data_IF_385143417100
#
_entry.id   IF_385143417100
#
_cell.length_a   1.000
_cell.length_b   1.000
_cell.length_c   1.000
_cell.angle_alpha   90.00
_cell.angle_beta   90.00
_cell.angle_gamma   90.00
#
_symmetry.space_group_name_H-M   'P 1'
#
loop_
_entity.id
_entity.type
_entity.pdbx_description
1 polymer ?
#
# COMPACT_ATOMS: atom_id res chain seq x y z
N UNK A 1 17.77 48.80 35.45
CA UNK A 1 16.65 49.65 35.96
C UNK A 1 16.80 51.13 35.05
N UNK A 2 15.56 50.97 34.03
CA UNK A 2 14.65 52.06 33.20
C UNK A 2 15.35 53.17 32.89
N UNK A 3 15.15 54.13 31.68
CA UNK A 3 13.82 53.73 30.62
C UNK A 3 14.02 54.00 29.50
N UNK A 4 13.14 53.37 27.75
CA UNK A 4 13.43 54.79 26.82
C UNK A 4 12.62 56.06 26.98
N UNK A 5 12.96 56.39 25.56
CA UNK A 5 11.61 57.16 25.57
C UNK A 5 11.71 57.54 23.67
N UNK A 6 10.41 57.42 23.33
CA UNK A 6 10.20 57.49 21.95
C UNK A 6 9.33 59.26 21.81
N UNK A 7 9.65 59.69 20.48
CA UNK A 7 9.24 61.11 20.22
C UNK A 7 8.60 60.99 18.59
N UNK A 8 7.43 61.26 17.94
CA UNK A 8 6.76 61.04 16.96
C UNK A 8 6.55 63.07 16.54
N UNK A 9 6.84 63.10 15.36
CA UNK A 9 6.28 64.22 14.70
C UNK A 9 6.55 64.27 13.30
N UNK A 10 5.74 64.80 12.18
CA UNK A 10 4.46 64.84 11.76
C UNK A 10 4.79 65.67 10.62
N UNK A 11 3.23 65.85 9.62
CA UNK A 11 2.63 66.66 8.37
C UNK A 11 3.40 66.83 7.34
N UNK A 12 3.52 66.54 5.95
CA UNK A 12 2.43 67.19 5.11
C UNK A 12 2.76 68.76 4.96
N UNK A 13 2.82 69.64 3.44
CA UNK A 13 2.22 69.47 2.26
C UNK A 13 2.57 69.68 1.15
N UNK A 14 2.27 69.31 0.03
CA UNK A 14 2.18 70.29 -1.55
C UNK A 14 3.11 71.33 -2.14
N UNK A 15 3.70 70.97 -3.04
CA UNK A 15 2.93 72.37 -3.88
C UNK A 15 4.28 71.36 -5.01
N UNK A 16 3.06 71.44 -6.41
CA UNK A 16 3.70 70.79 -7.90
C UNK A 16 4.45 71.43 -9.05
N UNK A 17 5.11 70.23 -9.82
CA UNK A 17 5.27 71.38 -10.98
C UNK A 17 6.13 69.87 -12.22
N UNK A 18 5.35 69.71 -13.23
CA UNK A 18 5.47 68.70 -14.00
C UNK A 18 6.82 69.15 -14.75
N UNK A 19 7.36 67.93 -15.67
CA UNK A 19 7.33 67.80 -17.27
C UNK A 19 8.58 66.93 -17.36
N UNK A 20 8.31 65.44 -17.67
CA UNK A 20 8.52 64.60 -18.51
C UNK A 20 10.02 64.32 -19.02
N UNK A 21 10.36 62.55 -18.80
CA UNK A 21 11.04 61.81 -19.10
C UNK A 21 11.48 60.72 -18.68
N UNK A 22 11.61 59.23 -18.52
CA UNK A 22 10.45 58.31 -19.62
C UNK A 22 9.97 57.59 -19.20
N UNK A 23 8.85 56.92 -19.22
CA UNK A 23 8.11 55.47 -18.61
C UNK A 23 7.85 54.36 -19.94
N UNK A 24 9.01 53.09 -19.80
CA UNK A 24 8.82 52.57 -21.00
C UNK A 24 7.79 51.32 -19.84
N UNK A 25 6.82 51.17 -19.97
CA UNK A 25 5.61 50.29 -20.43
C UNK A 25 5.34 49.56 -21.62
N UNK A 26 5.78 48.49 -21.67
CA UNK A 26 5.57 48.27 -23.26
C UNK A 26 4.40 46.99 -22.89
N UNK A 27 3.63 47.11 -23.26
CA UNK A 27 1.93 46.06 -23.13
C UNK A 27 2.59 45.29 -24.63
N UNK A 28 2.97 43.59 -25.07
CA UNK A 28 2.18 43.26 -26.29
C UNK A 28 3.72 42.51 -26.74
N UNK A 29 3.92 40.96 -26.80
CA UNK A 29 3.54 40.17 -27.71
C UNK A 29 3.96 39.14 -26.94
N UNK A 30 3.13 38.19 -27.00
CA UNK A 30 3.50 36.38 -27.36
C UNK A 30 4.24 36.41 -28.08
N UNK A 31 5.59 35.92 -28.64
CA UNK A 31 6.00 35.14 -29.69
C UNK A 31 5.72 33.86 -29.62
N UNK A 32 5.37 33.30 -30.59
CA UNK A 32 4.76 31.75 -30.86
C UNK A 32 5.69 30.75 -30.68
N UNK A 33 5.83 29.90 -29.66
CA UNK A 33 6.59 28.83 -29.90
C UNK A 33 5.91 27.71 -30.99
N UNK A 34 6.45 27.55 -31.85
CA UNK A 34 5.58 26.68 -33.13
C UNK A 34 4.69 25.22 -32.52
N UNK A 35 3.13 25.50 -32.58
CA UNK A 35 2.53 24.68 -32.81
C UNK A 35 3.05 23.97 -33.56
N UNK A 36 3.32 22.23 -33.51
CA UNK A 36 3.50 21.16 -34.61
C UNK A 36 1.99 20.87 -34.60
N UNK A 37 1.15 20.72 -35.70
CA UNK A 37 -0.48 20.14 -35.75
C UNK A 37 -0.35 18.93 -35.15
N UNK A 38 -1.13 18.26 -33.92
CA UNK A 38 -1.84 17.64 -33.71
C UNK A 38 -3.05 17.63 -34.81
N UNK A 39 -3.17 16.46 -35.22
CA UNK A 39 -4.29 15.86 -36.05
C UNK A 39 -6.06 16.31 -35.50
N UNK A 40 -6.41 16.52 -35.94
CA UNK A 40 -8.20 16.95 -35.38
C UNK A 40 -8.33 15.54 -34.62
N UNK A 41 -8.86 16.05 -32.97
CA UNK A 41 -9.67 15.26 -32.61
C UNK A 41 -10.84 14.53 -33.41
N UNK A 42 -11.13 13.08 -33.55
CA UNK A 42 -12.30 12.69 -34.65
C UNK A 42 -13.39 13.13 -33.83
N UNK A 43 -14.27 13.87 -34.47
CA UNK A 43 -15.55 14.58 -34.21
C UNK A 43 -16.35 13.58 -33.23
N UNK A 44 -17.44 13.78 -32.33
CA UNK A 44 -18.11 13.03 -30.95
C UNK A 44 -18.57 12.01 -31.90
N UNK A 45 -18.94 11.38 -33.59
CA UNK A 45 -19.90 10.16 -34.00
C UNK A 45 -19.33 8.85 -34.18
N UNK A 46 -17.72 8.72 -33.80
CA UNK A 46 -17.14 7.31 -33.68
C UNK A 46 -17.22 6.84 -32.15
N UNK A 47 -17.94 6.95 -30.85
CA UNK A 47 -18.33 6.41 -30.11
C UNK A 47 -18.21 4.74 -30.72
N UNK A 48 -17.50 3.75 -30.28
CA UNK A 48 -17.96 2.10 -30.03
C UNK A 48 -19.08 2.06 -29.52
N UNK A 49 -20.10 1.38 -30.32
CA UNK A 49 -21.06 0.70 -29.43
C UNK A 49 -20.92 0.10 -28.48
N UNK A 50 -20.95 0.40 -27.14
CA UNK A 50 -20.80 -0.05 -25.76
C UNK A 50 -21.67 -1.38 -25.30
N UNK A 51 -22.81 -1.12 -26.41
CA UNK A 51 -23.59 -2.44 -25.96
C UNK A 51 -23.52 -3.60 -26.93
N UNK A 52 -22.63 -3.73 -27.55
CA UNK A 52 -22.29 -4.94 -27.57
C UNK A 52 -21.04 -5.55 -26.77
N UNK A 53 -20.98 -7.00 -26.12
CA UNK A 53 -19.84 -7.87 -25.99
C UNK A 53 -18.92 -7.67 -27.14
N UNK A 54 -17.36 -7.16 -26.60
CA UNK A 54 -16.23 -8.05 -27.01
C UNK A 54 -15.32 -9.89 -27.49
N UNK A 55 -16.73 -10.25 -28.42
CA UNK A 55 -15.98 -11.59 -28.45
C UNK A 55 -14.58 -12.01 -28.70
N UNK A 56 -13.90 -11.70 -27.80
CA UNK A 56 -12.57 -12.45 -27.88
C UNK A 56 -12.73 -14.12 -28.21
N UNK A 57 -12.74 -14.85 -29.08
CA UNK A 57 -12.77 -16.10 -29.46
C UNK A 57 -11.85 -16.71 -29.72
N UNK A 58 -10.87 -16.17 -28.70
CA UNK A 58 -9.58 -16.83 -28.71
C UNK A 58 -9.40 -17.80 -27.23
N UNK A 59 -9.93 -17.66 -26.92
CA UNK A 59 -10.03 -19.13 -25.19
C UNK A 59 -11.24 -19.75 -25.22
N UNK A 60 -11.03 -20.30 -26.30
CA UNK A 60 -12.16 -22.01 -26.15
C UNK A 60 -11.04 -23.05 -25.41
N UNK A 61 -11.27 -24.05 -24.64
CA UNK A 61 -10.39 -25.06 -24.27
C UNK A 61 -9.63 -25.19 -22.92
N UNK A 62 -9.83 -24.56 -22.08
CA UNK A 62 -9.37 -25.18 -20.73
C UNK A 62 -10.44 -25.43 -19.78
N UNK A 63 -10.26 -26.63 -19.12
CA UNK A 63 -11.11 -27.07 -18.13
C UNK A 63 -11.56 -26.16 -17.09
N UNK A 64 -12.88 -24.94 -17.09
CA UNK A 64 -13.01 -23.94 -16.22
C UNK A 64 -13.84 -24.32 -15.10
N UNK A 65 -12.99 -24.74 -13.93
CA UNK A 65 -14.74 -24.68 -12.79
C UNK A 65 -15.15 -23.43 -13.19
N UNK A 66 -16.37 -23.44 -13.44
CA UNK A 66 -16.88 -21.89 -13.53
C UNK A 66 -17.09 -20.92 -12.20
N UNK A 67 -16.43 -19.79 -11.99
CA UNK A 67 -16.28 -19.14 -10.68
C UNK A 67 -17.65 -18.86 -10.53
N UNK A 68 -17.91 -18.76 -9.34
CA UNK A 68 -19.21 -18.52 -9.03
C UNK A 68 -19.88 -17.10 -9.46
N UNK A 69 -21.28 -16.69 -9.76
CA UNK A 69 -21.73 -15.66 -10.32
C UNK A 69 -21.95 -14.77 -8.89
N UNK A 70 -21.68 -13.29 -8.95
CA UNK A 70 -21.88 -12.23 -7.71
C UNK A 70 -22.96 -12.81 -6.82
N UNK A 71 -24.37 -13.42 -7.18
CA UNK A 71 -25.51 -13.33 -6.73
C UNK A 71 -25.44 -14.95 -6.22
N UNK A 72 -25.13 -15.76 -7.04
CA UNK A 72 -24.58 -16.98 -5.74
C UNK A 72 -23.62 -16.83 -4.57
N UNK A 73 -22.39 -16.19 -4.73
CA UNK A 73 -21.81 -15.81 -3.82
C UNK A 73 -22.70 -15.21 -2.68
N UNK A 74 -23.36 -13.99 -3.00
CA UNK A 74 -24.46 -12.85 -2.24
C UNK A 74 -25.53 -13.94 -1.40
N UNK A 75 -25.90 -15.14 -1.47
CA UNK A 75 -26.74 -15.97 -0.95
C UNK A 75 -26.13 -16.94 -0.41
N UNK A 76 -24.84 -16.93 0.12
CA UNK A 76 -23.86 -17.87 0.60
C UNK A 76 -22.85 -17.05 1.62
N UNK A 77 -22.96 -16.37 1.19
CA UNK A 77 -21.82 -14.96 2.67
C UNK A 77 -22.49 -14.87 3.88
N UNK A 78 -21.21 -15.18 4.24
CA UNK A 78 -21.15 -14.71 5.99
C UNK A 78 -20.16 -13.61 6.01
N UNK A 79 -19.75 -12.84 7.00
CA UNK A 79 -19.02 -11.97 7.43
C UNK A 79 -17.12 -12.40 7.43
N UNK A 80 -17.54 -13.75 7.74
CA UNK A 80 -16.13 -14.59 7.87
C UNK A 80 -15.40 -14.88 6.46
N UNK A 81 -16.84 -15.59 5.44
CA UNK A 81 -16.23 -15.90 4.40
C UNK A 81 -15.96 -14.41 3.45
N UNK A 82 -16.41 -13.58 3.84
CA UNK A 82 -16.14 -12.39 2.78
C UNK A 82 -14.75 -11.88 3.33
N UNK A 83 -14.49 -11.80 4.45
CA UNK A 83 -13.10 -11.29 4.72
C UNK A 83 -11.98 -12.42 4.62
N UNK A 84 -12.24 -13.70 4.72
CA UNK A 84 -10.97 -14.79 4.17
C UNK A 84 -10.75 -14.53 2.85
N UNK A 85 -12.14 -14.35 1.55
CA UNK A 85 -11.69 -14.11 0.85
C UNK A 85 -10.56 -12.71 0.25
N UNK A 86 -10.70 -12.01 0.96
CA UNK A 86 -9.63 -11.05 1.02
C UNK A 86 -8.49 -11.36 1.59
N UNK A 87 -8.24 -12.16 2.48
CA UNK A 87 -6.91 -12.69 3.34
C UNK A 87 -6.77 -13.70 2.30
N UNK A 88 -7.50 -14.31 1.84
CA UNK A 88 -6.63 -15.73 0.68
C UNK A 88 -6.08 -15.05 -0.45
N UNK A 89 -6.08 -13.84 -0.76
CA UNK A 89 -6.12 -13.07 -1.72
C UNK A 89 -4.72 -12.44 -1.90
N UNK A 90 -4.27 -11.62 -0.46
CA UNK A 90 -3.28 -10.92 0.54
C UNK A 90 -2.20 -12.31 0.89
N UNK A 91 -2.73 -13.45 0.96
CA UNK A 91 -2.01 -14.25 1.50
C UNK A 91 -1.08 -14.87 0.12
N UNK A 92 -1.52 -15.49 -0.89
CA UNK A 92 -1.25 -15.50 -1.77
C UNK A 92 0.05 -14.48 -2.85
N UNK A 93 -0.72 -13.54 -3.05
CA UNK A 93 0.53 -12.09 -3.17
C UNK A 93 1.90 -12.20 -2.34
N UNK A 94 1.56 -12.04 -0.80
CA UNK A 94 2.90 -11.88 0.11
C UNK A 94 3.63 -13.18 0.43
N UNK A 95 2.67 -14.73 0.62
CA UNK A 95 3.90 -15.66 0.59
C UNK A 95 4.51 -15.98 -1.10
N UNK A 96 4.01 -15.83 -2.08
CA UNK A 96 4.38 -15.91 -3.61
C UNK A 96 5.56 -15.09 -4.17
N UNK A 97 5.38 -13.87 -3.49
CA UNK A 97 6.75 -12.78 -3.73
C UNK A 97 7.95 -13.46 -3.11
N UNK A 98 7.18 -13.99 -1.55
CA UNK A 98 8.61 -14.48 -0.48
C UNK A 98 9.10 -15.28 -1.48
N UNK A 99 8.26 -16.20 -1.55
CA UNK A 99 8.99 -17.66 -2.24
C UNK A 99 9.82 -17.24 -3.22
N UNK A 100 8.98 -16.19 -4.54
CA UNK A 100 10.02 -15.84 -5.21
C UNK A 100 11.43 -15.30 -5.75
N UNK A 101 11.80 -14.55 -4.32
CA UNK A 101 13.25 -14.01 -4.08
C UNK A 101 13.78 -14.93 -3.78
N UNK A 102 15.61 -15.16 -4.89
CA UNK A 102 16.39 -15.64 -4.59
C UNK A 102 17.17 -15.68 -3.09
N UNK A 103 17.65 -16.42 -2.06
CA UNK A 103 17.99 -16.31 -0.89
C UNK A 103 18.90 -15.36 -0.74
N UNK A 104 20.13 -14.91 -1.56
CA UNK A 104 20.79 -14.24 -1.86
C UNK A 104 20.48 -12.94 -1.75
N UNK A 105 19.39 -12.62 -1.95
CA UNK A 105 18.54 -11.55 -2.48
C UNK A 105 17.88 -11.27 -1.22
N UNK A 106 17.60 -11.94 -0.38
CA UNK A 106 16.89 -11.63 1.34
C UNK A 106 17.15 -10.65 2.03
N UNK A 107 18.46 -10.01 1.63
CA UNK A 107 19.12 -9.09 2.25
C UNK A 107 19.03 -7.37 1.80
N UNK A 108 18.18 -7.79 0.38
CA UNK A 108 17.96 -6.40 -0.52
C UNK A 108 17.32 -5.32 -0.21
N UNK A 109 17.93 -4.11 -0.10
CA UNK A 109 17.10 -2.84 0.30
C UNK A 109 16.78 -1.75 -0.53
N UNK A 110 15.77 -1.37 -1.50
CA UNK A 110 15.43 -0.25 -1.87
C UNK A 110 15.71 0.77 -1.49
N UNK A 111 16.57 1.61 -2.23
CA UNK A 111 17.22 3.07 -1.86
C UNK A 111 18.37 2.81 -0.77
N UNK A 112 19.22 2.50 -1.09
CA UNK A 112 20.32 1.89 0.03
C UNK A 112 21.16 3.28 -0.07
N UNK A 113 22.07 3.85 0.96
CA UNK A 113 22.43 4.95 0.93
C UNK A 113 21.46 6.09 0.99
N UNK A 114 20.14 6.12 1.03
CA UNK A 114 19.54 7.30 0.94
C UNK A 114 18.99 7.31 2.35
N UNK A 115 19.56 9.02 2.44
CA UNK A 115 19.07 9.07 4.44
C UNK A 115 19.82 8.76 5.32
N UNK A 116 21.10 8.24 4.85
CA UNK A 116 22.19 7.16 6.08
C UNK A 116 22.71 8.83 6.61
N UNK A 117 22.83 9.84 6.41
CA UNK A 117 23.61 11.08 7.06
C UNK A 117 21.85 11.76 7.44
N UNK A 118 21.37 11.43 7.30
CA UNK A 118 19.70 12.74 7.67
C UNK A 118 19.19 11.52 8.46
N UNK A 119 19.12 12.06 9.95
CA UNK A 119 18.46 11.40 10.98
C UNK A 119 17.13 11.58 10.56
N UNK A 120 16.04 11.35 10.18
CA UNK A 120 14.29 11.83 10.16
C UNK A 120 14.10 12.21 11.18
N UNK A 121 13.05 13.13 11.91
CA UNK A 121 12.38 13.37 12.99
C UNK A 121 11.98 12.54 13.39
N UNK A 122 11.35 11.92 12.26
CA UNK A 122 10.59 10.37 12.99
C UNK A 122 10.95 8.69 11.77
N UNK A 123 10.72 8.35 12.54
CA UNK A 123 11.02 6.81 11.90
C UNK A 123 12.68 6.10 11.82
N UNK A 124 12.32 5.01 10.95
CA UNK A 124 14.22 4.93 11.11
C UNK A 124 14.45 5.68 9.75
N UNK A 125 15.63 5.65 9.84
CA UNK A 125 16.34 6.24 8.40
C UNK A 125 16.37 5.30 7.38
N UNK A 126 16.35 3.74 6.90
CA UNK A 126 16.36 2.99 5.95
C UNK A 126 15.37 2.21 6.69
N UNK A 127 14.53 2.17 4.55
CA UNK A 127 13.49 1.09 4.61
C UNK A 127 13.61 -0.47 4.87
N UNK A 128 12.66 -1.20 5.08
CA UNK A 128 12.81 -2.87 5.76
C UNK A 128 13.68 -3.39 4.47
N UNK A 129 14.64 -4.24 4.84
CA UNK A 129 14.99 -5.37 3.82
C UNK A 129 14.31 -6.24 3.29
N UNK A 130 14.11 -7.36 2.48
CA UNK A 130 13.26 -7.89 1.95
C UNK A 130 12.82 -8.86 2.69
N UNK A 131 13.48 -9.55 3.91
CA UNK A 131 13.91 -10.51 4.59
C UNK A 131 12.93 -9.99 6.26
N UNK A 132 12.97 -8.54 6.21
CA UNK A 132 12.50 -7.85 7.24
C UNK A 132 11.07 -7.64 7.19
N UNK A 133 10.56 -7.00 5.44
CA UNK A 133 9.13 -7.14 5.55
C UNK A 133 8.39 -8.60 5.63
N UNK A 134 8.95 -10.01 4.98
CA UNK A 134 8.23 -10.88 5.72
C UNK A 134 8.38 -10.97 6.82
N UNK A 135 9.56 -10.98 7.67
CA UNK A 135 9.60 -10.93 8.94
C UNK A 135 8.25 -10.18 10.06
N UNK A 136 8.67 -9.17 9.25
CA UNK A 136 7.62 -7.96 9.94
C UNK A 136 5.77 -8.31 10.15
N UNK A 137 5.21 -8.71 8.54
CA UNK A 137 4.37 -8.65 8.03
C UNK A 137 3.97 -10.60 9.03
N UNK A 138 4.42 -11.57 9.22
CA UNK A 138 4.79 -12.37 9.90
C UNK A 138 4.77 -12.51 11.46
N UNK A 139 5.44 -11.40 11.84
CA UNK A 139 4.95 -10.89 13.52
C UNK A 139 3.67 -10.37 13.29
N UNK A 140 2.76 -9.31 12.55
CA UNK A 140 2.24 -8.16 12.84
C UNK A 140 0.87 -9.40 12.65
N UNK A 141 0.83 -10.74 11.63
CA UNK A 141 -0.29 -11.45 11.68
C UNK A 141 -0.52 -12.11 13.16
N UNK A 142 0.33 -12.39 13.67
CA UNK A 142 0.25 -13.16 14.98
C UNK A 142 -0.20 -12.45 16.36
N UNK A 143 0.35 -10.91 16.20
CA UNK A 143 -0.09 -9.41 16.98
C UNK A 143 -1.69 -9.66 16.74
N UNK A 144 -1.92 -9.45 15.36
CA UNK A 144 -2.97 -9.00 15.29
C UNK A 144 -4.42 -10.68 15.60
N UNK A 145 -3.83 -11.74 15.67
CA UNK A 145 -4.08 -12.96 15.69
C UNK A 145 -4.87 -13.08 17.72
N UNK A 146 -3.73 -12.66 18.09
CA UNK A 146 -3.47 -12.57 19.81
C UNK A 146 -4.86 -11.89 20.12
N UNK A 147 -4.65 -10.03 19.64
CA UNK A 147 -5.75 -9.11 19.80
C UNK A 147 -7.19 -9.66 19.59
N UNK A 148 -7.37 -10.67 18.46
CA UNK A 148 -8.66 -11.40 18.35
C UNK A 148 -8.96 -12.13 18.92
N UNK A 149 -8.04 -12.90 19.58
CA UNK A 149 -8.42 -13.87 20.88
C UNK A 149 -8.69 -13.32 22.10
N UNK A 150 -8.01 -12.30 22.11
CA UNK A 150 -7.79 -11.42 23.61
C UNK A 150 -6.71 -12.00 24.57
N UNK A 151 -5.71 -12.26 23.98
CA UNK A 151 -4.30 -12.55 24.19
C UNK A 151 -3.30 -11.48 24.03
N UNK A 152 -2.12 -11.91 24.98
CA UNK A 152 -1.30 -10.95 24.98
C UNK A 152 -0.21 -11.03 23.87
N UNK A 153 -0.11 -10.00 22.56
CA UNK A 153 0.23 -10.14 21.41
C UNK A 153 1.83 -10.31 21.72
N UNK A 154 2.83 -10.56 20.57
CA UNK A 154 4.22 -10.41 20.65
C UNK A 154 4.98 -9.19 20.41
N UNK A 155 5.99 -9.10 21.44
CA UNK A 155 6.58 -7.87 21.69
C UNK A 155 7.37 -7.25 20.47
N UNK A 156 7.24 -5.92 20.17
CA UNK A 156 8.36 -5.28 19.11
C UNK A 156 7.54 -5.19 17.47
N UNK A 157 6.61 -6.15 17.37
CA UNK A 157 6.62 -6.12 16.07
C UNK A 157 6.73 -5.54 15.10
N UNK A 158 6.82 -4.19 15.22
CA UNK A 158 7.39 -2.96 14.16
C UNK A 158 9.04 -3.15 13.94
N UNK A 159 9.68 -3.67 15.40
CA UNK A 159 11.29 -4.28 14.77
C UNK A 159 11.49 -5.39 14.51
N UNK A 160 10.45 -6.04 14.18
CA UNK A 160 10.76 -7.79 13.61
C UNK A 160 10.58 -8.42 14.54
N UNK A 161 9.75 -8.42 16.04
CA UNK A 161 9.36 -9.06 16.44
C UNK A 161 10.20 -10.06 17.47
N UNK A 162 9.62 -11.09 18.52
CA UNK A 162 11.15 -12.04 19.56
C UNK A 162 11.13 -13.04 18.44
N UNK A 163 10.37 -13.59 17.04
CA UNK A 163 10.86 -14.82 16.60
C UNK A 163 12.71 -14.53 16.21
N UNK A 164 12.89 -15.66 16.05
CA UNK A 164 14.82 -16.26 16.01
C UNK A 164 14.25 -16.00 14.71
N UNK A 165 13.51 -16.75 13.66
CA UNK A 165 13.59 -16.75 12.73
C UNK A 165 14.76 -15.52 11.51
N UNK A 166 15.80 -15.93 10.38
CA UNK A 166 16.54 -15.07 9.80
C UNK A 166 16.72 -15.82 8.50
N UNK A 167 16.75 -17.23 8.30
CA UNK A 167 16.87 -17.72 7.09
C UNK A 167 16.10 -17.83 6.08
N UNK A 168 15.77 -17.78 4.82
CA UNK A 168 14.85 -17.96 3.74
C UNK A 168 13.77 -19.51 4.23
N UNK A 169 13.99 -19.83 4.77
CA UNK A 169 13.00 -21.17 4.63
C UNK A 169 12.75 -20.64 6.18
N UNK A 170 13.00 -20.34 7.47
CA UNK A 170 12.82 -20.11 8.45
C UNK A 170 11.36 -18.99 8.39
N UNK A 171 11.59 -17.83 7.68
CA UNK A 171 11.05 -16.67 7.43
C UNK A 171 9.64 -17.28 6.35
N UNK A 172 10.14 -17.89 5.65
CA UNK A 172 8.73 -18.94 4.55
C UNK A 172 7.71 -19.73 5.79
N UNK A 173 8.33 -20.36 6.61
CA UNK A 173 7.66 -21.14 7.42
C UNK A 173 6.94 -20.08 8.66
N UNK A 174 7.80 -19.06 9.04
CA UNK A 174 6.89 -18.61 9.71
C UNK A 174 5.99 -17.37 9.15
N UNK A 175 5.80 -16.87 8.21
CA UNK A 175 4.37 -16.52 7.19
C UNK A 175 3.82 -17.33 7.13
N UNK A 176 4.21 -18.22 6.28
CA UNK A 176 2.88 -19.34 6.41
C UNK A 176 1.72 -19.86 7.29
N UNK A 177 3.03 -19.53 8.91
CA UNK A 177 2.26 -20.03 9.87
C UNK A 177 1.33 -18.77 10.62
N UNK A 178 2.24 -17.63 10.30
CA UNK A 178 0.77 -16.17 10.73
C UNK A 178 -0.07 -16.30 9.93
N UNK A 179 -0.09 -16.47 8.65
CA UNK A 179 -1.42 -16.66 7.94
C UNK A 179 -2.47 -17.84 8.25
N UNK A 180 -1.53 -18.77 8.65
CA UNK A 180 -2.49 -19.92 9.33
C UNK A 180 -3.70 -18.99 10.73
N UNK A 181 -2.13 -18.80 11.52
CA UNK A 181 -3.39 -18.35 12.52
C UNK A 181 -4.18 -17.04 12.73
N UNK A 182 -3.59 -16.05 11.43
CA UNK A 182 -5.28 -14.97 11.63
C UNK A 182 -6.07 -15.33 10.46
N UNK A 183 -5.94 -16.60 9.97
CA UNK A 183 -7.06 -16.68 8.86
C UNK A 183 -8.05 -17.45 10.15
N UNK A 184 -7.47 -18.37 10.86
CA UNK A 184 -8.67 -19.02 12.38
C UNK A 184 -9.30 -17.88 13.10
N UNK A 185 -8.36 -17.05 13.31
CA UNK A 185 -9.11 -15.55 14.12
C UNK A 185 -10.35 -14.95 13.18
N UNK A 186 -10.10 -14.77 12.12
CA UNK A 186 -10.88 -13.75 10.86
C UNK A 186 -12.25 -14.86 10.77
N UNK A 187 -11.59 -16.15 10.71
CA UNK A 187 -13.30 -17.17 10.94
C UNK A 187 -14.11 -17.25 11.80
N UNK A 188 -13.19 -17.04 12.50
CA UNK A 188 -14.55 -16.49 14.03
C UNK A 188 -15.63 -15.32 14.14
N UNK A 189 -15.01 -14.34 13.29
CA UNK A 189 -16.11 -13.43 13.32
C UNK A 189 -17.24 -13.43 12.26
N UNK A 190 -18.68 -12.66 13.17
CA UNK A 190 -19.81 -13.18 12.60
C UNK A 190 -20.50 -11.58 12.89
N UNK A 191 -22.12 -12.02 12.58
CA UNK A 191 -22.95 -11.01 12.19
C UNK A 191 -23.51 -10.58 13.64
N UNK A 192 -23.10 -11.09 14.81
CA UNK A 192 -23.28 -11.05 15.92
C UNK A 192 -22.15 -10.41 16.85
N UNK A 193 -20.91 -10.52 16.43
CA UNK A 193 -19.40 -10.30 17.48
C UNK A 193 -19.15 -9.39 16.51
N UNK A 194 -19.37 -9.04 15.62
CA UNK A 194 -18.24 -8.36 14.08
C UNK A 194 -18.38 -6.39 14.60
N UNK A 195 -18.79 -5.62 15.65
CA UNK A 195 -18.55 -4.83 16.69
C UNK A 195 -18.09 -4.94 17.99
N UNK A 196 -17.67 -5.82 17.98
CA UNK A 196 -17.06 -6.65 19.64
C UNK A 196 -15.53 -5.63 19.72
N UNK A 197 -15.29 -5.13 20.60
CA UNK A 197 -15.05 -4.14 21.22
C UNK A 197 -12.40 -5.11 21.32
N UNK A 198 -11.78 -4.57 20.44
CA UNK A 198 -10.43 -5.24 20.39
C UNK A 198 -9.82 -4.15 21.09
N UNK A 199 -9.18 -4.30 21.95
CA UNK A 199 -7.97 -3.23 22.82
C UNK A 199 -6.72 -4.55 22.46
N UNK A 200 -5.40 -3.33 22.58
CA UNK A 200 -4.15 -3.60 22.08
C UNK A 200 -3.23 -2.55 21.23
N UNK A 201 -2.53 -3.09 21.65
CA UNK A 201 -1.40 -2.11 20.94
C UNK A 201 -1.19 -2.10 19.33
N UNK A 202 -1.36 -3.34 18.59
CA UNK A 202 -1.54 -3.59 17.31
C UNK A 202 -3.09 -2.63 16.39
N UNK A 203 -3.09 -1.46 16.16
CA UNK A 203 -4.07 -1.36 15.66
C UNK A 203 -5.51 -1.03 16.66
N UNK A 204 -5.55 -1.12 17.92
CA UNK A 204 -6.29 -0.52 18.75
C UNK A 204 -6.36 0.68 19.18
N UNK A 205 -7.43 1.10 19.81
CA UNK A 205 -8.96 0.61 20.43
C UNK A 205 -9.47 0.02 18.80
N UNK A 206 -10.24 -0.93 18.49
CA UNK A 206 -11.20 -1.12 17.41
C UNK A 206 -12.30 -2.17 17.67
N UNK A 207 -12.70 -2.41 16.48
CA UNK A 207 -13.97 -3.55 16.37
C UNK A 207 -13.23 -4.83 16.05
N UNK A 208 -13.97 -5.86 15.96
CA UNK A 208 -13.47 -7.11 14.91
C UNK A 208 -13.41 -6.71 13.78
N UNK A 209 -14.54 -6.26 13.37
CA UNK A 209 -14.80 -6.23 11.89
C UNK A 209 -13.82 -4.93 11.25
N UNK A 210 -13.27 -3.95 12.74
CA UNK A 210 -12.57 -2.81 11.90
C UNK A 210 -10.36 -3.10 11.97
N UNK A 211 -11.01 -3.93 13.01
CA UNK A 211 -9.23 -5.29 13.24
C UNK A 211 -8.70 -6.10 11.95
N UNK A 212 -10.09 -6.29 11.58
CA UNK A 212 -10.15 -7.41 10.05
C UNK A 212 -10.02 -6.62 8.40
N UNK A 213 -10.41 -5.40 8.92
CA UNK A 213 -10.22 -4.63 7.52
C UNK A 213 -8.11 -3.89 7.77
N UNK A 214 -7.83 -3.90 8.81
CA UNK A 214 -6.72 -3.25 9.07
C UNK A 214 -5.52 -4.46 8.32
N UNK A 215 -5.92 -5.60 9.06
CA UNK A 215 -5.02 -7.16 8.47
C UNK A 215 -4.97 -7.43 7.33
N UNK A 216 -5.97 -6.81 6.27
CA UNK A 216 -6.07 -6.93 4.71
C UNK A 216 -5.18 -5.75 4.41
N UNK A 217 -5.66 -4.80 4.68
CA UNK A 217 -4.97 -3.53 4.27
C UNK A 217 -3.80 -3.84 4.44
N UNK A 218 -3.42 -4.26 5.71
CA UNK A 218 -1.44 -4.44 6.51
C UNK A 218 -0.98 -5.22 5.36
N UNK A 219 -1.42 -6.51 4.65
CA UNK A 219 -1.19 -7.00 4.12
C UNK A 219 -0.68 -7.01 2.31
N UNK A 220 -1.96 -5.83 2.14
CA UNK A 220 -1.61 -5.41 0.62
C UNK A 220 -0.62 -4.49 0.76
N UNK A 221 -0.32 -3.40 1.88
CA UNK A 221 0.34 -2.65 1.88
C UNK A 221 2.00 -3.18 1.74
N UNK A 222 2.41 -4.15 2.42
CA UNK A 222 3.63 -4.50 2.55
C UNK A 222 3.60 -5.47 1.03
N UNK A 223 2.41 -6.11 0.62
CA UNK A 223 3.06 -6.92 -0.83
C UNK A 223 2.71 -5.57 -1.98
N UNK A 224 2.38 -4.66 -1.86
CA UNK A 224 2.50 -3.21 -2.33
C UNK A 224 4.00 -2.76 -2.56
N UNK A 225 4.85 -2.90 -1.81
CA UNK A 225 5.89 -2.80 -1.57
C UNK A 225 6.85 -3.91 -1.78
N UNK A 226 6.89 -5.23 -1.33
CA UNK A 226 7.70 -5.96 -2.28
C UNK A 226 7.58 -6.34 -3.68
N UNK A 227 6.19 -5.89 -4.34
CA UNK A 227 6.42 -6.14 -5.62
C UNK A 227 7.75 -5.13 -6.61
N UNK A 228 7.82 -4.22 -5.63
CA UNK A 228 9.32 -3.05 -6.36
C UNK A 228 10.64 -3.85 -5.99
N UNK A 229 10.44 -4.57 -5.01
CA UNK A 229 11.85 -5.48 -4.24
C UNK A 229 11.85 -6.35 -5.34
N UNK A 230 10.77 -6.84 -5.45
CA UNK A 230 11.26 -8.58 -6.69
C UNK A 230 11.15 -7.65 -8.04
N UNK A 231 10.71 -6.62 -8.94
CA UNK A 231 10.99 -5.69 -9.87
C UNK A 231 12.48 -5.35 -9.95
N UNK A 232 12.87 -4.59 -8.96
CA UNK A 232 14.31 -4.29 -8.68
C UNK A 232 15.28 -5.04 -8.86
N UNK A 233 14.77 -6.41 -8.48
CA UNK A 233 15.85 -7.23 -8.60
C UNK A 233 15.78 -8.32 -10.16
N UNK A 234 14.87 -7.63 -11.16
CA UNK A 234 14.85 -8.65 -12.17
C UNK A 234 13.32 -9.66 -12.68
N UNK A 235 12.91 -9.34 -11.06
CA UNK A 235 11.73 -10.74 -10.91
C UNK A 235 10.48 -10.65 -11.17
N UNK A 236 9.94 -11.21 -12.20
CA UNK A 236 8.63 -10.54 -12.64
C UNK A 236 7.64 -11.49 -11.15
N UNK A 237 6.90 -10.76 -10.31
CA UNK A 237 6.34 -11.18 -8.83
C UNK A 237 4.94 -11.94 -9.77
N UNK A 238 4.75 -13.25 -9.28
CA UNK A 238 4.41 -14.62 -9.34
C UNK A 238 2.84 -14.43 -9.46
N UNK A 239 2.06 -13.60 -8.93
CA UNK A 239 0.63 -13.03 -8.77
C UNK A 239 0.36 -12.34 -10.26
N UNK A 240 1.43 -11.60 -10.69
CA UNK A 240 0.92 -11.01 -12.34
C UNK A 240 1.44 -11.69 -13.11
N UNK A 241 1.47 -12.94 -13.34
CA UNK A 241 2.06 -13.90 -14.42
C UNK A 241 1.10 -14.48 -14.63
N UNK A 242 0.39 -15.12 -16.14
CA UNK A 242 -0.64 -15.59 -16.52
C UNK A 242 -1.03 -17.05 -15.98
N UNK A 243 0.43 -17.83 -15.60
CA UNK A 243 0.41 -19.13 -14.79
C UNK A 243 0.70 -19.08 -13.25
N UNK A 244 0.38 -18.24 -12.64
CA UNK A 244 0.83 -18.14 -11.45
C UNK A 244 1.09 -19.25 -10.27
N UNK A 245 2.19 -19.55 -10.14
CA UNK A 245 2.92 -20.87 -9.32
C UNK A 245 2.04 -21.49 -7.85
N UNK A 246 1.60 -22.81 -7.53
CA UNK A 246 0.83 -22.83 -6.24
C UNK A 246 2.03 -22.28 -5.07
N UNK A 247 1.24 -21.84 -3.99
CA UNK A 247 2.02 -21.82 -2.88
C UNK A 247 2.83 -23.45 -2.61
N UNK A 248 3.94 -23.18 -1.78
CA UNK A 248 4.81 -24.52 -1.24
C UNK A 248 3.88 -24.66 0.43
N UNK A 249 3.93 -25.57 0.78
CA UNK A 249 3.28 -26.00 1.96
C UNK A 249 4.02 -26.52 2.86
N UNK A 250 5.57 -26.65 2.47
CA UNK A 250 6.52 -27.15 2.62
C UNK A 250 7.86 -26.57 2.66
N UNK A 251 8.79 -26.48 3.40
CA UNK A 251 10.07 -25.39 3.22
C UNK A 251 11.00 -26.29 4.00
#
# INVERSE_FOLDING_TARGET
MCPKPLLVAHLSCLALAVVVLAVCSFTGQFTAAQSSQQPPFPALSARLDLTKPLEDRSAESAFQQQQPTAAEMSRKETVASALLRGLQYQEYEVRSAAEAMPEEKYGYRPAEGKFKNEKPEFGPAEVRTFAEQIKHVACSNFGFAAEFDGQKPPEACDKGGPSPAKTKKELLIYVRDSFAAIRKSLGAVDAKNMFGPIEGPYAGPNTRLGLATVVIWHAADHYGQMLLYLRENGIVPPASRPHPPELHEQY
#
